data_IF_875478616892
#
_entry.id   IF_875478616892
#
_cell.length_a   1.000
_cell.length_b   1.000
_cell.length_c   1.000
_cell.angle_alpha   90.00
_cell.angle_beta   90.00
_cell.angle_gamma   90.00
#
_symmetry.space_group_name_H-M   'P 1'
#
loop_
_entity.id
_entity.type
_entity.pdbx_description
1 polymer ?
#
# COMPACT_ATOMS: atom_id res chain seq x y z
N UNK A 1 5.02 6.07 9.01
CA UNK A 1 5.32 5.41 7.70
C UNK A 1 3.88 4.93 7.24
N UNK A 2 3.41 4.14 8.39
CA UNK A 2 1.90 3.84 7.48
C UNK A 2 1.03 4.65 7.22
N UNK A 3 1.07 5.51 8.29
CA UNK A 3 0.18 6.86 8.30
C UNK A 3 0.12 7.56 6.75
N UNK A 4 1.50 7.76 5.82
CA UNK A 4 1.86 8.44 4.69
C UNK A 4 1.55 7.80 3.93
N UNK A 5 1.52 6.80 3.51
CA UNK A 5 1.35 5.47 2.57
C UNK A 5 -0.62 5.62 2.46
N UNK A 6 -1.19 5.28 3.76
CA UNK A 6 -2.38 5.51 3.76
C UNK A 6 -3.30 6.51 3.45
N UNK A 7 -2.31 7.93 3.65
CA UNK A 7 -2.95 9.46 3.03
C UNK A 7 -2.96 8.87 1.85
N UNK A 8 -1.66 9.12 1.12
CA UNK A 8 -1.05 8.92 -0.33
C UNK A 8 -2.08 7.77 -1.06
N UNK A 9 -2.67 6.62 -0.51
CA UNK A 9 -3.50 5.89 -1.18
C UNK A 9 -4.36 6.21 -1.25
N UNK A 10 -5.39 6.51 -0.15
CA UNK A 10 -6.93 7.63 -0.48
C UNK A 10 -6.99 8.13 -1.25
N UNK A 11 -5.70 9.39 -1.38
CA UNK A 11 -6.08 10.04 -2.39
C UNK A 11 -5.85 9.57 -4.16
N UNK A 12 -5.16 8.43 -3.76
CA UNK A 12 -4.97 7.62 -5.12
C UNK A 12 -6.47 7.11 -5.50
N UNK A 13 -6.91 6.46 -4.83
CA UNK A 13 -8.32 5.63 -4.45
C UNK A 13 -9.62 7.02 -4.72
N UNK A 14 -9.46 8.00 -4.44
CA UNK A 14 -10.47 9.25 -4.64
C UNK A 14 -10.48 9.59 -5.41
N UNK A 15 -9.41 10.05 -6.31
CA UNK A 15 -9.08 10.52 -7.86
C UNK A 15 -9.04 9.68 -8.97
N UNK A 16 -8.66 8.50 -8.46
CA UNK A 16 -7.89 7.44 -9.84
C UNK A 16 -7.13 7.50 -10.53
N UNK A 17 -6.28 8.97 -9.77
CA UNK A 17 -5.34 9.35 -10.26
C UNK A 17 -4.04 8.39 -9.74
N UNK A 18 -3.08 8.07 -10.13
CA UNK A 18 -1.75 7.00 -9.15
C UNK A 18 -1.15 8.61 -8.78
N UNK A 19 -0.76 9.50 -9.46
CA UNK A 19 -0.29 10.86 -9.12
C UNK A 19 -0.35 11.76 -8.04
N UNK A 20 0.82 11.91 -7.03
CA UNK A 20 -0.02 13.24 -6.28
C UNK A 20 1.13 14.07 -5.61
N UNK A 21 0.57 15.43 -5.82
CA UNK A 21 1.34 16.51 -5.48
C UNK A 21 2.04 17.12 -7.12
N UNK A 22 1.34 16.91 -8.38
CA UNK A 22 1.80 17.52 -9.57
C UNK A 22 2.34 19.11 -9.85
N UNK A 23 1.72 20.00 -8.79
CA UNK A 23 2.12 21.50 -8.49
C UNK A 23 3.53 21.93 -7.92
N UNK A 24 3.39 21.27 -7.04
CA UNK A 24 5.07 21.06 -5.88
C UNK A 24 5.88 20.02 -6.63
N UNK A 25 5.66 19.58 -7.60
CA UNK A 25 6.90 18.34 -8.00
C UNK A 25 7.93 19.54 -9.27
N UNK A 26 8.74 20.46 -9.03
CA UNK A 26 9.35 21.04 -9.90
C UNK A 26 10.72 20.30 -10.50
N UNK A 27 10.97 20.64 -11.99
CA UNK A 27 11.82 20.14 -13.07
C UNK A 27 13.39 19.20 -13.03
N UNK A 28 13.91 19.90 -11.92
CA UNK A 28 15.27 19.13 -10.81
C UNK A 28 14.75 19.13 -9.34
N UNK A 29 14.13 18.62 -9.11
CA UNK A 29 13.61 17.83 -8.05
C UNK A 29 13.92 16.72 -7.46
N UNK A 30 14.98 15.81 -7.14
CA UNK A 30 15.41 14.66 -6.64
C UNK A 30 14.47 14.15 -5.65
N UNK A 31 13.25 14.79 -5.28
CA UNK A 31 12.52 14.60 -4.16
C UNK A 31 10.84 13.90 -4.75
N UNK A 32 11.10 14.48 -6.41
CA UNK A 32 9.77 14.09 -6.25
C UNK A 32 10.17 12.32 -7.45
N UNK A 33 9.08 11.48 -7.08
CA UNK A 33 8.49 10.22 -7.67
C UNK A 33 8.67 10.09 -9.20
N UNK A 34 8.55 11.16 -9.84
CA UNK A 34 8.56 11.23 -11.20
C UNK A 34 9.09 12.71 -11.51
N UNK A 35 10.13 13.17 -11.87
CA UNK A 35 10.86 14.34 -11.76
C UNK A 35 9.55 15.33 -12.89
N UNK A 36 9.59 16.54 -12.32
CA UNK A 36 8.48 17.49 -12.86
C UNK A 36 7.11 16.48 -13.05
N UNK A 37 6.71 16.22 -12.24
CA UNK A 37 5.14 15.09 -12.41
C UNK A 37 4.54 15.21 -11.00
N UNK A 38 5.32 14.30 -10.78
CA UNK A 38 4.68 13.35 -9.40
C UNK A 38 5.47 13.57 -8.04
N UNK A 39 5.14 14.20 -6.94
CA UNK A 39 5.85 14.12 -5.53
C UNK A 39 5.67 13.18 -5.14
N UNK A 40 4.63 11.76 -5.53
CA UNK A 40 4.76 10.59 -5.33
C UNK A 40 3.92 9.84 -6.21
N UNK A 41 4.10 8.70 -6.03
CA UNK A 41 3.53 8.06 -7.53
C UNK A 41 2.78 6.61 -7.02
N UNK A 42 1.54 5.92 -7.15
CA UNK A 42 1.37 4.98 -6.77
C UNK A 42 1.62 3.54 -7.92
N UNK A 43 1.99 4.32 -9.16
CA UNK A 43 2.51 3.55 -10.07
C UNK A 43 3.66 3.32 -9.67
N UNK A 44 4.35 2.61 -9.09
CA UNK A 44 6.11 2.55 -8.40
C UNK A 44 5.98 1.03 -8.39
N UNK A 45 7.36 0.60 -8.49
CA UNK A 45 8.32 -0.84 -8.17
C UNK A 45 9.02 -1.01 -6.55
N UNK A 46 8.95 -0.01 -6.08
CA UNK A 46 9.81 0.26 -5.32
C UNK A 46 9.37 -0.82 -4.24
N UNK A 47 10.12 -1.72 -3.77
CA UNK A 47 10.41 -2.85 -2.38
C UNK A 47 10.64 -2.16 -1.25
N UNK A 48 10.55 -3.03 -0.33
CA UNK A 48 11.19 -2.82 0.73
C UNK A 48 12.64 -3.12 1.70
N UNK A 49 13.14 -3.91 0.51
CA UNK A 49 14.53 -4.17 0.46
C UNK A 49 15.79 -3.22 -0.55
N UNK A 50 14.95 -2.15 -1.52
CA UNK A 50 16.01 -1.70 -2.37
C UNK A 50 16.96 -0.61 -1.41
N UNK A 51 18.27 -1.11 -1.22
CA UNK A 51 19.33 -0.49 -0.79
C UNK A 51 19.51 1.32 -0.83
N UNK A 52 18.94 1.50 -1.65
CA UNK A 52 18.44 2.92 -1.95
C UNK A 52 17.08 3.85 -1.55
N UNK A 53 16.31 3.50 -0.82
CA UNK A 53 15.37 3.83 -0.48
C UNK A 53 16.05 4.43 0.77
N UNK A 54 15.44 6.16 0.56
CA UNK A 54 16.10 6.69 1.55
C UNK A 54 14.92 6.39 3.00
N UNK A 55 15.66 6.67 4.14
CA UNK A 55 15.24 6.24 5.23
C UNK A 55 13.85 7.36 5.89
N UNK A 56 13.88 8.25 4.71
CA UNK A 56 12.17 9.07 5.05
C UNK A 56 11.81 7.89 5.07
N UNK A 57 10.53 8.83 6.17
CA UNK A 57 9.29 8.17 5.94
C UNK A 57 8.66 8.23 5.14
N UNK A 58 8.60 9.56 4.10
CA UNK A 58 7.66 9.71 3.18
C UNK A 58 7.96 9.06 1.74
N UNK A 59 9.55 8.37 1.57
CA UNK A 59 9.45 7.86 0.42
C UNK A 59 9.57 6.35 0.64
N UNK A 60 9.53 5.65 1.80
CA UNK A 60 9.04 4.51 2.22
C UNK A 60 8.04 4.05 2.44
N UNK A 61 7.20 5.28 2.52
CA UNK A 61 5.49 5.06 2.59
C UNK A 61 5.23 4.54 1.10
N UNK A 62 5.70 5.37 -0.31
CA UNK A 62 5.08 4.63 -1.29
C UNK A 62 5.51 3.42 -1.56
N UNK A 63 6.06 2.55 -1.18
CA UNK A 63 6.19 0.66 -0.69
C UNK A 63 4.76 0.70 -0.58
N UNK A 64 4.19 1.09 0.42
CA UNK A 64 2.44 0.56 0.92
C UNK A 64 1.74 1.30 -0.16
N UNK A 65 1.87 2.20 -0.57
CA UNK A 65 0.70 3.15 -1.19
C UNK A 65 0.77 2.83 -2.98
N UNK A 66 1.76 1.99 -3.01
CA UNK A 66 1.83 1.71 -4.44
C UNK A 66 1.30 -0.09 -4.61
N UNK A 67 1.68 -0.33 -3.51
CA UNK A 67 0.99 -1.81 -3.20
C UNK A 67 -0.25 -1.95 -2.86
N UNK A 68 -0.83 -1.00 -2.04
CA UNK A 68 -2.87 -0.53 -2.28
C UNK A 68 -3.20 -0.50 -3.52
N UNK A 69 -2.85 0.43 -4.44
CA UNK A 69 -2.82 1.08 -6.05
C UNK A 69 -2.68 -0.89 -6.99
N UNK A 70 -1.74 -0.84 -6.70
CA UNK A 70 -1.69 -2.66 -7.22
C UNK A 70 -3.02 -3.31 -7.34
N UNK A 71 -3.49 -3.67 -5.87
CA UNK A 71 -4.46 -4.18 -5.18
C UNK A 71 -5.37 -3.58 -5.70
N UNK A 72 -5.39 -2.23 -5.78
CA UNK A 72 -6.73 -1.53 -6.40
C UNK A 72 -6.87 -1.67 -8.25
N UNK A 73 -5.89 -1.95 -8.62
CA UNK A 73 -5.70 -2.21 -10.27
C UNK A 73 -6.65 -3.63 -10.64
N UNK A 74 -6.50 -4.21 -9.39
CA UNK A 74 -6.97 -5.59 -9.71
C UNK A 74 -8.58 -6.14 -8.94
N UNK A 75 -8.56 -5.05 -7.90
CA UNK A 75 -10.12 -5.43 -8.11
C UNK A 75 -11.06 -4.31 -7.45
N UNK A 76 -10.40 -3.46 -7.79
CA UNK A 76 -11.09 -1.88 -7.77
C UNK A 76 -10.37 -0.56 -6.56
N UNK A 77 -9.98 0.28 -7.51
CA UNK A 77 -9.91 1.30 -6.39
C UNK A 77 -10.63 1.59 -4.98
N UNK A 78 -12.04 1.75 -5.47
CA UNK A 78 -12.72 1.87 -3.98
C UNK A 78 -12.48 0.91 -3.47
N UNK A 79 -12.97 -0.32 -3.79
CA UNK A 79 -12.98 -1.60 -3.25
C UNK A 79 -11.99 -1.87 -2.35
N UNK A 80 -10.70 -1.55 -2.80
CA UNK A 80 -9.23 -1.63 -2.06
C UNK A 80 -9.27 -0.42 -1.27
N UNK A 81 -10.08 0.75 -1.63
CA UNK A 81 -10.22 1.80 -0.71
C UNK A 81 -11.31 1.80 1.07
N UNK A 82 -12.34 1.01 0.74
CA UNK A 82 -12.63 0.21 1.89
C UNK A 82 -11.77 -0.74 2.63
N UNK A 83 -11.64 -1.33 1.99
CA UNK A 83 -10.45 -2.50 2.54
C UNK A 83 -9.29 -1.67 3.64
N UNK A 84 -8.91 -0.69 3.06
CA UNK A 84 -8.08 0.10 3.77
C UNK A 84 -8.26 0.95 4.93
N UNK A 85 -9.39 1.42 4.55
CA UNK A 85 -10.14 2.29 5.41
C UNK A 85 -10.82 1.52 6.86
N UNK A 86 -11.14 -0.04 6.48
CA UNK A 86 -11.62 -0.98 7.78
C UNK A 86 -10.43 -1.42 8.29
N UNK A 87 -9.06 -1.71 7.64
CA UNK A 87 -7.94 -1.83 8.13
C UNK A 87 -7.34 -1.16 9.16
N UNK A 88 -7.55 -0.20 9.38
CA UNK A 88 -7.13 1.02 10.43
C UNK A 88 -7.42 0.76 11.68
N UNK A 89 -8.89 0.23 11.20
CA UNK A 89 -9.29 -0.34 12.50
C UNK A 89 -8.17 -1.04 13.80
N UNK A 90 -7.82 -2.34 13.12
CA UNK A 90 -6.80 -3.01 13.20
C UNK A 90 -5.12 -2.96 13.82
N UNK A 91 -4.98 -1.39 13.28
CA UNK A 91 -3.71 -0.98 13.80
C UNK A 91 -3.28 -0.28 15.18
N UNK A 92 -1.88 -0.71 15.89
CA UNK A 92 -1.90 0.44 17.08
C UNK A 92 -0.79 1.10 16.25
N UNK A 93 -0.56 1.85 17.43
CA UNK A 93 0.57 3.50 17.37
C UNK A 93 1.68 2.58 16.31
N UNK A 94 2.11 1.09 17.04
CA UNK A 94 3.41 0.48 16.52
C UNK A 94 3.76 -0.65 15.95
N UNK A 95 2.19 -0.40 14.98
CA UNK A 95 2.25 -1.28 13.60
C UNK A 95 3.11 -0.87 12.67
N UNK A 96 3.54 -2.39 12.48
CA UNK A 96 4.68 -2.93 11.05
C UNK A 96 4.40 -3.07 10.05
N UNK A 97 4.63 -3.01 8.87
CA UNK A 97 4.35 -3.08 7.17
C UNK A 97 3.47 -4.85 7.17
N UNK A 98 4.20 -5.79 8.09
CA UNK A 98 3.53 -6.91 8.13
C UNK A 98 1.77 -6.97 8.96
N UNK A 99 1.83 -6.04 9.75
CA UNK A 99 0.16 -5.70 10.75
C UNK A 99 -0.24 -5.05 9.66
N UNK A 100 -0.22 -3.95 8.84
CA UNK A 100 -0.95 -3.58 8.00
C UNK A 100 -1.27 -4.76 6.85
N UNK A 101 -0.34 -5.33 6.37
CA UNK A 101 -1.41 -6.39 5.47
C UNK A 101 -1.59 -7.55 6.03
N UNK A 102 -2.05 -7.94 7.32
CA UNK A 102 -2.88 -8.61 8.40
C UNK A 102 -4.17 -7.89 8.42
N UNK A 103 -3.95 -6.58 8.29
CA UNK A 103 -5.28 -5.77 9.00
C UNK A 103 -6.11 -5.57 7.38
N UNK A 104 -5.63 -5.73 6.46
CA UNK A 104 -5.89 -5.45 5.06
C UNK A 104 -7.04 -7.30 4.92
N UNK A 105 -5.86 -7.93 5.47
CA UNK A 105 -6.29 -9.35 4.81
C UNK A 105 -8.11 -9.41 5.93
N UNK A 106 -7.94 -8.98 6.81
CA UNK A 106 -8.49 -9.22 8.05
C UNK A 106 -9.83 -8.31 7.55
N UNK A 107 -9.49 -7.11 7.10
CA UNK A 107 -10.94 -6.35 6.30
C UNK A 107 -11.88 -6.83 5.64
N UNK A 108 -10.63 -7.64 4.94
CA UNK A 108 -11.33 -8.07 3.27
C UNK A 108 -12.18 -9.66 3.97
N UNK A 109 -11.65 -10.19 4.55
CA UNK A 109 -12.44 -11.09 5.36
C UNK A 109 -13.78 -10.84 5.86
N UNK A 110 -13.81 -9.58 6.44
CA UNK A 110 -14.83 -8.51 6.96
C UNK A 110 -15.87 -8.68 6.21
N UNK A 111 -15.65 -7.54 4.74
CA UNK A 111 -16.19 -6.87 4.05
C UNK A 111 -16.68 -8.16 2.59
N UNK A 112 -15.80 -8.55 3.07
CA UNK A 112 -15.61 -9.42 2.05
C UNK A 112 -15.49 -11.03 1.40
N UNK A 113 -15.50 -11.28 2.89
CA UNK A 113 -15.65 -13.08 2.69
C UNK A 113 -14.11 -13.67 2.96
N UNK A 114 -13.16 -12.55 2.41
CA UNK A 114 -11.40 -13.22 2.60
C UNK A 114 -11.17 -13.61 0.71
N UNK A 115 -11.92 -12.99 0.03
CA UNK A 115 -11.99 -13.69 -1.86
C UNK A 115 -10.81 -12.96 -1.99
N UNK A 116 -10.41 -11.51 -1.42
CA UNK A 116 -8.97 -11.02 -2.11
C UNK A 116 -7.71 -11.24 -0.91
N UNK A 117 -7.70 -11.94 0.48
CA UNK A 117 -7.03 -12.22 0.84
C UNK A 117 -5.43 -12.94 0.31
N UNK A 118 -5.43 -13.92 -0.79
CA UNK A 118 -3.98 -14.32 -1.42
C UNK A 118 -3.47 -13.15 -1.99
N UNK A 119 -4.43 -12.61 -2.73
CA UNK A 119 -3.78 -11.42 -3.65
C UNK A 119 -2.94 -10.10 -3.02
N UNK A 120 -4.05 -10.09 -1.68
CA UNK A 120 -3.01 -8.57 -0.75
C UNK A 120 -1.94 -8.98 -0.57
N UNK A 121 -1.89 -10.96 0.21
CA UNK A 121 -0.39 -11.77 0.53
C UNK A 121 0.41 -11.55 -0.65
N UNK A 122 -0.04 -12.11 -1.95
CA UNK A 122 0.95 -11.37 -2.98
C UNK A 122 1.64 -10.48 -3.43
N UNK A 123 0.53 -9.66 -3.27
CA UNK A 123 1.00 -7.89 -3.69
C UNK A 123 2.07 -7.47 -2.48
N UNK A 124 2.11 -7.97 -0.80
CA UNK A 124 2.79 -7.92 0.28
C UNK A 124 4.20 -8.28 -0.28
N UNK A 125 4.08 -9.48 -0.56
CA UNK A 125 5.21 -10.28 -0.93
C UNK A 125 5.89 -9.71 -2.01
N UNK A 126 5.27 -8.73 -3.42
CA UNK A 126 5.84 -8.43 -4.69
C UNK A 126 6.59 -7.08 -3.95
N UNK A 127 6.06 -6.70 -3.03
CA UNK A 127 6.99 -5.39 -2.17
C UNK A 127 8.22 -5.62 -1.46
N UNK A 128 8.55 -7.28 -1.31
CA UNK A 128 9.71 -7.52 -0.72
C UNK A 128 9.14 -7.86 1.08
N UNK A 129 8.32 -8.39 1.36
CA UNK A 129 7.89 -8.62 2.97
C UNK A 129 7.76 -10.05 2.75
N UNK A 130 8.20 -10.67 2.18
CA UNK A 130 8.04 -11.97 1.76
C UNK A 130 8.72 -12.90 3.22
N UNK A 131 9.74 -12.41 3.62
CA UNK A 131 10.81 -12.74 4.28
C UNK A 131 10.01 -13.05 5.70
N UNK A 132 9.19 -11.52 6.14
CA UNK A 132 8.24 -11.06 7.47
C UNK A 132 6.92 -11.94 6.90
N UNK A 133 6.78 -12.22 6.22
CA UNK A 133 5.53 -13.09 5.87
C UNK A 133 5.61 -14.63 5.65
N UNK A 134 6.74 -15.32 5.45
CA UNK A 134 6.82 -16.86 5.29
C UNK A 134 5.83 -17.50 5.78
N UNK A 135 5.12 -17.46 7.28
CA UNK A 135 4.40 -18.57 8.16
C UNK A 135 3.04 -17.73 7.87
N UNK A 136 2.85 -16.84 6.88
CA UNK A 136 1.05 -16.14 6.95
C UNK A 136 0.81 -16.84 5.65
N UNK A 137 -0.53 -17.83 6.45
CA UNK A 137 -1.14 -18.51 5.07
C UNK A 137 -2.68 -17.22 5.02
N UNK A 138 -2.88 -17.21 3.37
CA UNK A 138 -3.58 -16.49 3.34
C UNK A 138 -5.19 -17.11 3.29
N UNK A 139 -5.22 -18.76 2.92
CA UNK A 139 -6.14 -19.10 3.49
C UNK A 139 -6.88 -18.86 4.99
N UNK A 140 -6.22 -18.64 6.05
CA UNK A 140 -6.91 -18.54 7.65
C UNK A 140 -7.44 -17.03 7.32
N UNK A 141 -7.52 -16.33 6.30
CA UNK A 141 -8.49 -15.12 6.36
C UNK A 141 -9.18 -15.11 4.75
N UNK A 142 -10.13 -16.41 4.75
CA UNK A 142 -11.25 -16.86 3.81
C UNK A 142 -12.01 -17.23 4.40
N UNK A 143 -13.33 -16.95 4.23
CA UNK A 143 -14.76 -17.52 5.07
C UNK A 143 -14.64 -18.88 4.64
N UNK A 144 -15.36 -20.41 5.32
CA UNK A 144 -15.20 -21.49 5.11
C UNK A 144 -16.41 -21.50 3.84
#
# INVERSE_FOLDING_TARGET
MIHEGLADFFVYARTGNACLGETICPVRSTMCAKVGQCLRSGENVLKFTDGGLSKTAHLRSQVLSGMMWDIGKKIGLEKTGLIAFTAVDYLLPRSTYVDLTLGLMKADLELNKGVNSCLILEEAKNRALDSSLANVNCNDYVAP
#
